data_IF_481483028564
#
_entry.id   IF_481483028564
#
_cell.length_a   1.000
_cell.length_b   1.000
_cell.length_c   1.000
_cell.angle_alpha   90.00
_cell.angle_beta   90.00
_cell.angle_gamma   90.00
#
_symmetry.space_group_name_H-M   'P 1'
#
loop_
_entity.id
_entity.type
_entity.pdbx_description
1 polymer ?
#
# COMPACT_ATOMS: atom_id res chain seq x y z
N UNK A 1 11.49 -5.72 -4.93
CA UNK A 1 10.79 -4.31 -5.60
C UNK A 1 11.05 -3.44 -5.01
N UNK A 2 11.00 -2.46 -6.00
CA UNK A 2 11.66 -0.86 -4.79
C UNK A 2 10.23 -0.67 -4.32
N UNK A 3 9.97 0.32 -2.94
CA UNK A 3 9.09 1.11 -2.58
C UNK A 3 7.94 1.50 -3.83
N UNK A 4 8.45 2.26 -4.51
CA UNK A 4 7.98 2.91 -5.64
C UNK A 4 7.16 2.40 -6.70
N UNK A 5 8.17 1.44 -7.08
CA UNK A 5 7.34 -0.28 -8.16
C UNK A 5 6.58 -1.01 -7.27
N UNK A 6 6.07 -0.72 -6.18
CA UNK A 6 5.11 -1.95 -5.37
C UNK A 6 3.94 -0.85 -4.67
N UNK A 7 4.42 0.41 -4.92
CA UNK A 7 3.47 1.22 -4.68
C UNK A 7 2.45 1.39 -5.79
N UNK A 8 3.16 1.69 -7.50
CA UNK A 8 2.48 1.40 -8.24
C UNK A 8 1.62 0.33 -8.79
N UNK A 9 2.34 -1.06 -8.49
CA UNK A 9 1.66 -2.64 -8.45
C UNK A 9 0.42 -2.18 -7.20
N UNK A 10 0.29 -1.85 -6.52
CA UNK A 10 -0.86 -2.07 -5.47
C UNK A 10 -2.05 -1.01 -6.04
N UNK A 11 -1.86 0.58 -6.56
CA UNK A 11 -2.66 1.47 -7.20
C UNK A 11 -3.29 0.41 -8.44
N UNK A 12 -2.42 -0.29 -9.44
CA UNK A 12 -2.57 -0.62 -10.82
C UNK A 12 -4.29 -1.72 -10.54
N UNK A 13 -3.60 -2.53 -9.27
CA UNK A 13 -4.59 -3.53 -8.84
C UNK A 13 -5.50 -3.54 -8.05
N UNK A 14 -5.39 -1.92 -7.51
CA UNK A 14 -7.12 -1.75 -7.33
C UNK A 14 -7.93 -0.98 -7.95
N UNK A 15 -7.43 -0.52 -8.57
CA UNK A 15 -7.79 0.71 -10.10
C UNK A 15 -8.52 -0.85 -10.70
N UNK A 16 -8.02 -1.88 -10.38
CA UNK A 16 -8.73 -2.97 -11.82
C UNK A 16 -9.67 -3.63 -11.61
N UNK A 17 -10.09 -3.80 -9.44
CA UNK A 17 -11.26 -3.98 -9.02
C UNK A 17 -12.14 -2.54 -8.49
N UNK A 18 -11.34 -1.49 -8.50
CA UNK A 18 -12.42 -0.47 -7.81
C UNK A 18 -13.16 0.16 -9.08
N UNK A 19 -12.95 -0.34 -10.68
CA UNK A 19 -14.27 0.65 -11.46
C UNK A 19 -15.53 -0.75 -11.31
N UNK A 20 -16.85 -0.26 -10.62
CA UNK A 20 -17.94 -0.61 -10.36
C UNK A 20 -18.28 -0.50 -11.81
N UNK A 21 -18.26 -0.10 -12.50
CA UNK A 21 -18.79 -0.11 -13.80
C UNK A 21 -18.30 -1.05 -15.04
N UNK A 22 -19.05 -2.09 -15.29
CA UNK A 22 -17.82 -3.25 -16.28
C UNK A 22 -17.40 -2.54 -17.12
N UNK A 23 -17.80 -1.34 -17.28
CA UNK A 23 -17.14 -0.77 -18.64
C UNK A 23 -15.77 -1.35 -19.12
N UNK A 24 -15.43 -2.19 -19.95
CA UNK A 24 -13.96 -2.23 -20.13
C UNK A 24 -13.20 -1.24 -21.00
N UNK A 25 -13.58 0.20 -20.75
CA UNK A 25 -12.94 1.30 -21.38
C UNK A 25 -11.89 1.70 -20.12
N UNK A 26 -10.78 1.59 -20.12
CA UNK A 26 -9.39 2.09 -19.55
C UNK A 26 -9.27 3.78 -19.71
N UNK A 27 -10.54 4.71 -19.49
CA UNK A 27 -10.27 5.69 -18.84
C UNK A 27 -9.75 5.90 -17.28
N UNK A 28 -8.63 6.38 -17.35
CA UNK A 28 -8.21 7.16 -15.87
C UNK A 28 -9.21 7.73 -15.56
N UNK A 29 -10.40 7.35 -14.66
CA UNK A 29 -11.08 8.31 -14.24
C UNK A 29 -10.66 8.29 -13.06
N UNK A 30 -10.37 9.94 -12.26
CA UNK A 30 -9.72 10.72 -11.69
C UNK A 30 -10.44 10.04 -10.12
N UNK A 31 -11.63 9.53 -10.16
CA UNK A 31 -12.11 9.53 -9.04
C UNK A 31 -11.68 7.99 -9.08
N UNK A 32 -11.70 6.75 -9.56
CA UNK A 32 -11.23 5.47 -9.77
C UNK A 32 -9.73 5.49 -9.41
N UNK A 33 -8.83 6.14 -10.04
CA UNK A 33 -7.63 6.19 -8.91
C UNK A 33 -7.42 6.63 -7.84
N UNK A 34 -8.43 7.75 -7.22
CA UNK A 34 -8.64 8.30 -5.92
C UNK A 34 -8.90 7.00 -4.89
N UNK A 35 -9.97 6.40 -5.73
CA UNK A 35 -10.12 5.27 -4.94
C UNK A 35 -9.44 4.29 -4.59
N UNK A 36 -8.56 3.58 -5.77
CA UNK A 36 -7.23 2.83 -6.03
C UNK A 36 -6.14 3.32 -5.32
N UNK A 37 -6.01 4.02 -4.61
CA UNK A 37 -4.96 4.66 -3.87
C UNK A 37 -5.60 5.09 -2.30
N UNK A 38 -6.82 5.50 -1.83
CA UNK A 38 -7.23 4.58 -0.69
C UNK A 38 -7.29 3.56 -0.51
N UNK A 39 -7.72 2.53 -1.16
CA UNK A 39 -7.68 0.99 -1.22
C UNK A 39 -6.35 0.88 -1.00
N UNK A 40 -4.99 1.24 -1.45
CA UNK A 40 -3.92 0.81 -1.42
C UNK A 40 -3.18 1.32 0.22
N UNK A 41 -3.94 2.45 0.32
CA UNK A 41 -3.09 3.47 1.66
C UNK A 41 -3.90 2.55 2.75
N UNK A 42 -5.15 1.79 3.17
CA UNK A 42 -5.97 1.18 3.77
C UNK A 42 -4.71 -0.13 3.99
N UNK A 43 -5.03 -0.78 3.11
CA UNK A 43 -4.27 -2.34 3.20
C UNK A 43 -2.49 -2.01 4.00
N UNK A 44 -1.91 -0.75 3.60
CA UNK A 44 -0.61 -0.62 3.73
C UNK A 44 -0.58 -0.39 5.01
N UNK A 45 -1.57 0.71 5.74
CA UNK A 45 -1.70 0.44 7.40
C UNK A 45 -2.47 -0.45 7.94
N UNK A 46 -2.85 -1.43 7.79
CA UNK A 46 -3.19 -2.75 7.96
C UNK A 46 -1.94 -3.74 8.60
N UNK A 47 -1.18 -3.84 7.44
CA UNK A 47 0.09 -4.37 7.33
C UNK A 47 1.62 -3.59 8.30
N UNK A 48 1.25 -2.04 7.86
CA UNK A 48 2.18 -1.59 9.17
C UNK A 48 1.88 -2.04 10.90
N UNK A 49 0.16 -2.21 10.66
CA UNK A 49 -0.14 -2.41 12.01
C UNK A 49 0.22 -3.55 12.37
N UNK A 50 0.19 -4.55 11.73
CA UNK A 50 0.67 -5.89 11.96
C UNK A 50 2.08 -6.61 12.43
N UNK A 51 3.17 -6.05 11.55
CA UNK A 51 4.33 -5.94 11.25
C UNK A 51 5.04 -5.22 12.81
N UNK A 52 4.30 -3.83 13.24
CA UNK A 52 4.44 -2.86 14.58
C UNK A 52 4.01 -4.24 15.69
N UNK A 53 3.24 -4.74 15.67
CA UNK A 53 2.48 -5.58 16.89
C UNK A 53 3.89 -6.50 16.84
N UNK A 54 4.08 -7.67 15.72
CA UNK A 54 4.83 -8.52 15.81
C UNK A 54 5.98 -8.08 16.23
N UNK A 55 6.69 -6.47 15.96
CA UNK A 55 7.96 -6.32 16.36
C UNK A 55 7.74 -6.14 17.84
N UNK A 56 6.51 -5.83 18.53
CA UNK A 56 6.31 -5.75 19.73
C UNK A 56 6.38 -6.62 20.61
N UNK A 57 6.06 -8.11 20.24
CA UNK A 57 5.91 -9.46 20.84
C UNK A 57 7.28 -9.77 20.38
N UNK A 58 8.15 -9.63 19.83
CA UNK A 58 9.68 -10.02 19.49
C UNK A 58 10.45 -9.35 20.17
N UNK A 59 10.34 -8.01 20.76
CA UNK A 59 11.36 -6.98 21.19
C UNK A 59 11.51 -7.17 22.66
N UNK A 60 11.35 -7.55 22.80
CA UNK A 60 12.15 -7.86 24.66
C UNK A 60 13.69 -8.47 24.29
N UNK A 61 14.05 -9.00 23.55
CA UNK A 61 15.88 -9.15 23.64
C UNK A 61 16.27 -8.96 22.01
N UNK A 62 15.67 -8.83 20.85
CA UNK A 62 16.60 -8.72 19.33
C UNK A 62 15.93 -7.33 18.62
N UNK A 63 17.05 -6.56 18.61
CA UNK A 63 17.24 -5.21 18.00
C UNK A 63 16.79 -5.68 16.44
N UNK A 64 16.16 -6.08 16.01
CA UNK A 64 15.40 -6.60 14.43
C UNK A 64 15.44 -5.22 13.70
N UNK A 65 16.47 -4.91 13.01
CA UNK A 65 16.33 -3.19 12.37
C UNK A 65 15.24 -3.77 11.16
N UNK A 66 14.17 -2.07 11.91
CA UNK A 66 13.02 -2.37 11.78
C UNK A 66 12.40 -2.07 9.72
N UNK A 67 13.62 -2.75 8.88
CA UNK A 67 13.36 -2.56 7.36
C UNK A 67 12.06 -2.92 7.00
N UNK A 68 11.04 -4.05 7.95
CA UNK A 68 9.59 -4.41 7.21
C UNK A 68 9.29 -3.15 7.53
N UNK A 69 9.26 -2.82 8.23
CA UNK A 69 8.33 -1.58 8.80
C UNK A 69 8.64 0.00 7.65
N UNK A 70 9.58 0.31 8.05
CA UNK A 70 10.45 1.24 7.03
C UNK A 70 10.14 0.97 5.43
N UNK A 71 10.04 -0.12 4.97
CA UNK A 71 9.75 0.03 3.88
C UNK A 71 8.28 -0.22 3.29
N UNK A 72 7.31 -0.49 4.39
CA UNK A 72 5.91 0.03 4.01
C UNK A 72 5.32 1.54 4.15
N UNK A 73 6.31 2.16 4.96
CA UNK A 73 6.56 3.42 5.38
C UNK A 73 6.84 4.10 4.02
N UNK A 74 7.95 3.58 2.91
CA UNK A 74 8.15 4.60 2.11
C UNK A 74 7.21 3.68 0.60
N UNK A 75 6.70 2.69 0.94
CA UNK A 75 5.21 2.74 0.06
C UNK A 75 4.46 3.52 0.37
N UNK A 76 3.85 3.62 1.38
CA UNK A 76 3.09 4.67 1.63
C UNK A 76 2.88 5.95 1.34
N UNK A 77 3.99 6.51 1.49
CA UNK A 77 4.83 8.07 0.80
C UNK A 77 4.73 7.98 -0.73
N UNK A 78 4.75 6.69 -1.25
CA UNK A 78 5.38 6.69 -3.07
C UNK A 78 3.63 6.79 -3.16
N UNK A 79 2.89 5.87 -2.76
CA UNK A 79 1.26 5.85 -3.11
C UNK A 79 0.74 7.34 -2.91
N UNK A 80 1.13 8.20 -1.81
CA UNK A 80 0.58 9.42 -1.68
C UNK A 80 0.93 10.68 -2.83
N UNK A 81 2.03 10.18 -3.58
CA UNK A 81 3.12 10.87 -5.03
C UNK A 81 2.05 10.32 -6.17
N UNK A 82 1.67 9.55 -6.30
CA UNK A 82 1.00 9.08 -7.56
C UNK A 82 -0.43 9.39 -7.60
#
# INVERSE_FOLDING_TARGET
MTPKEKAKELVDKFYEYSDGTGSCERFYDDLAVENAKKCAIIMVDEIIEIVNVGINWISYETTIENKPMQYWLEIKDEINKL
#
